data_IF_858164985293
#
_entry.id   IF_858164985293
#
_cell.length_a   1.000
_cell.length_b   1.000
_cell.length_c   1.000
_cell.angle_alpha   90.00
_cell.angle_beta   90.00
_cell.angle_gamma   90.00
#
_symmetry.space_group_name_H-M   'P 1'
#
loop_
_entity.id
_entity.type
_entity.pdbx_description
1 polymer ?
#
# COMPACT_ATOMS: atom_id res chain seq x y z
N UNK A 1 -12.26 12.64 25.94
CA UNK A 1 -13.38 11.72 26.18
C UNK A 1 -13.03 10.22 25.16
N UNK A 2 -12.98 9.34 26.34
CA UNK A 2 -12.90 7.73 26.39
C UNK A 2 -14.05 7.24 25.69
N UNK A 3 -14.25 6.85 24.65
CA UNK A 3 -15.34 5.72 24.08
C UNK A 3 -15.31 4.48 24.73
N UNK A 4 -16.34 3.89 25.01
CA UNK A 4 -16.27 2.70 25.18
C UNK A 4 -16.68 2.07 23.38
N UNK A 5 -16.26 0.62 23.57
CA UNK A 5 -15.95 -0.39 22.28
C UNK A 5 -16.17 -1.78 22.54
N UNK A 6 -17.41 -2.71 22.37
CA UNK A 6 -17.78 -3.79 22.62
C UNK A 6 -17.26 -4.56 21.10
N UNK A 7 -16.37 -5.52 21.62
CA UNK A 7 -15.40 -6.01 20.12
C UNK A 7 -15.66 -7.75 21.16
N UNK A 8 -15.86 -8.58 20.35
CA UNK A 8 -15.91 -9.70 20.49
C UNK A 8 -14.36 -10.30 19.88
N UNK A 9 -14.01 -12.00 20.54
CA UNK A 9 -12.88 -12.10 19.99
C UNK A 9 -12.61 -13.13 18.36
N UNK A 10 -13.90 -13.19 17.93
CA UNK A 10 -14.42 -13.81 16.71
C UNK A 10 -14.67 -12.56 15.63
N UNK A 11 -14.24 -11.13 16.13
CA UNK A 11 -14.77 -9.99 14.88
C UNK A 11 -12.98 -9.23 14.99
N UNK A 12 -12.31 -10.44 15.26
CA UNK A 12 -10.96 -10.32 14.89
C UNK A 12 -11.25 -10.43 13.37
N UNK A 13 -10.17 -9.62 12.74
CA UNK A 13 -9.83 -9.59 11.39
C UNK A 13 -7.82 -10.00 11.14
N UNK A 14 -7.44 -8.87 11.92
CA UNK A 14 -6.09 -8.95 11.55
C UNK A 14 -5.29 -8.12 12.76
N UNK A 15 -4.03 -8.69 12.65
CA UNK A 15 -2.85 -7.89 13.50
C UNK A 15 -1.40 -7.57 12.63
N UNK A 16 -0.69 -6.15 13.17
CA UNK A 16 -0.13 -6.26 12.75
C UNK A 16 0.87 -4.94 12.61
N UNK A 17 1.76 -4.55 11.72
CA UNK A 17 1.96 -3.02 12.26
C UNK A 17 1.26 -1.69 12.13
N UNK A 18 0.39 -1.81 11.65
CA UNK A 18 -0.84 -0.91 11.72
C UNK A 18 -1.77 -1.31 12.63
N UNK A 19 -1.57 -2.09 13.78
CA UNK A 19 -2.33 -2.00 14.92
C UNK A 19 -3.48 -3.60 15.00
N UNK A 20 -4.19 -3.67 15.56
CA UNK A 20 -5.16 -5.25 15.61
C UNK A 20 -6.49 -4.37 15.21
N UNK A 21 -7.47 -5.27 14.21
CA UNK A 21 -8.13 -4.77 13.24
C UNK A 21 -9.46 -5.49 13.64
N UNK A 22 -10.34 -5.04 13.92
CA UNK A 22 -11.56 -5.67 14.30
C UNK A 22 -13.01 -5.68 13.36
N UNK A 23 -13.61 -6.10 13.37
CA UNK A 23 -15.20 -5.76 12.59
C UNK A 23 -15.90 -5.47 13.49
N UNK A 24 -16.92 -4.70 13.60
CA UNK A 24 -18.05 -3.91 14.67
C UNK A 24 -19.16 -3.49 13.42
N UNK A 25 -20.25 -3.24 14.53
CA UNK A 25 -21.18 -2.32 13.99
C UNK A 25 -21.25 -1.20 14.77
N UNK A 26 -21.15 -0.31 13.61
CA UNK A 26 -20.87 1.21 14.51
C UNK A 26 -22.03 1.90 13.90
N UNK A 27 -23.42 2.68 14.80
CA UNK A 27 -24.22 3.42 14.39
C UNK A 27 -25.11 2.57 12.74
N UNK A 28 -25.61 1.47 13.23
CA UNK A 28 -26.39 0.51 12.31
C UNK A 28 -25.33 0.13 10.80
N UNK A 29 -24.22 0.49 10.95
CA UNK A 29 -23.33 0.16 10.20
C UNK A 29 -22.30 -0.87 10.42
N UNK A 30 -21.93 -1.69 8.93
CA UNK A 30 -20.77 -2.76 9.19
C UNK A 30 -19.50 -1.62 9.22
N UNK A 31 -18.63 -1.76 9.99
CA UNK A 31 -17.04 -1.49 9.60
C UNK A 31 -16.12 -1.52 10.41
N UNK A 32 -15.26 -1.26 10.84
CA UNK A 32 -13.58 -1.61 10.73
C UNK A 32 -13.45 -0.61 11.71
N UNK A 33 -12.73 -1.40 12.93
CA UNK A 33 -11.94 -0.60 13.74
C UNK A 33 -10.45 -0.96 13.98
N UNK A 34 -9.37 -0.26 13.75
CA UNK A 34 -8.12 0.07 14.01
C UNK A 34 -7.60 0.47 15.14
N UNK A 35 -7.03 -0.22 16.36
CA UNK A 35 -6.89 -0.01 17.78
C UNK A 35 -5.24 0.00 17.30
N UNK A 36 -4.72 0.66 17.94
CA UNK A 36 -2.94 0.79 18.24
C UNK A 36 -2.58 -0.42 19.77
N UNK A 37 -1.75 -0.87 19.23
CA UNK A 37 -1.00 -1.75 19.83
C UNK A 37 0.15 -1.89 20.91
N UNK A 38 0.45 0.01 20.65
CA UNK A 38 1.83 0.66 21.22
C UNK A 38 1.85 2.02 20.55
N UNK A 39 2.60 2.42 21.36
CA UNK A 39 2.67 4.58 20.84
C UNK A 39 3.24 4.48 19.50
N UNK A 40 4.34 3.22 18.81
CA UNK A 40 4.35 3.49 17.30
C UNK A 40 3.38 3.36 16.49
N UNK A 41 2.29 2.42 16.95
CA UNK A 41 1.02 1.84 16.20
C UNK A 41 0.15 3.18 16.11
N UNK A 42 0.14 3.44 17.51
CA UNK A 42 -0.81 4.23 17.51
C UNK A 42 -0.52 6.36 16.35
N UNK A 43 0.87 6.12 16.11
CA UNK A 43 1.36 7.42 15.33
C UNK A 43 0.94 7.01 14.21
N UNK A 44 1.27 5.58 13.74
CA UNK A 44 0.59 5.17 12.26
C UNK A 44 -0.84 5.42 11.93
N UNK A 45 -1.95 5.18 13.20
CA UNK A 45 -2.69 5.06 13.04
C UNK A 45 -3.82 6.88 13.00
N UNK A 46 -3.16 7.81 13.57
CA UNK A 46 -3.44 9.02 13.84
C UNK A 46 -2.70 9.63 12.34
N UNK A 47 -1.38 9.37 11.94
CA UNK A 47 -1.03 9.69 10.61
C UNK A 47 -2.23 9.55 9.48
N UNK A 48 -2.74 7.57 9.21
CA UNK A 48 -4.12 7.30 8.99
C UNK A 48 -5.35 8.29 8.65
N UNK A 49 -5.69 8.72 10.05
CA UNK A 49 -6.38 9.61 10.35
C UNK A 49 -6.61 10.65 9.68
N UNK A 50 -5.93 11.39 9.69
CA UNK A 50 -5.25 12.69 9.01
C UNK A 50 -5.43 12.19 7.22
N UNK A 51 -5.00 11.56 6.70
CA UNK A 51 -4.75 11.34 5.92
C UNK A 51 -6.31 11.57 5.18
N UNK A 52 -7.00 10.07 5.85
CA UNK A 52 -9.00 10.78 6.05
C UNK A 52 -9.44 11.82 5.60
N UNK A 53 -8.96 12.75 6.48
CA UNK A 53 -9.59 14.03 7.11
C UNK A 53 -8.82 15.11 5.74
N UNK A 54 -7.94 14.55 5.01
CA UNK A 54 -7.36 15.66 4.22
C UNK A 54 -8.04 14.84 2.93
N UNK A 55 -8.51 13.83 2.67
CA UNK A 55 -8.92 13.64 1.41
C UNK A 55 -10.65 13.70 1.32
N UNK A 56 -11.08 14.47 2.65
CA UNK A 56 -12.44 14.42 3.17
C UNK A 56 -13.62 13.93 2.31
N UNK A 57 -13.17 12.22 2.28
CA UNK A 57 -14.44 11.09 1.66
C UNK A 57 -14.59 11.63 -0.01
N UNK A 58 -13.35 12.52 -0.52
CA UNK A 58 -14.38 12.61 -1.95
C UNK A 58 -13.39 11.26 -2.97
N UNK A 59 -12.76 10.54 -2.59
CA UNK A 59 -12.40 9.30 -3.23
C UNK A 59 -13.48 8.20 -3.22
N UNK A 60 -13.26 7.21 -3.54
CA UNK A 60 -14.36 6.33 -4.07
C UNK A 60 -13.77 4.82 -3.54
N UNK A 61 -12.92 5.03 -4.18
CA UNK A 61 -11.31 3.37 -3.92
C UNK A 61 -10.83 3.80 -2.86
N UNK A 62 -11.10 4.19 -1.39
CA UNK A 62 -10.84 3.68 -0.29
C UNK A 62 -12.32 3.62 0.96
N UNK A 63 -11.88 3.27 1.99
CA UNK A 63 -13.23 2.63 2.74
C UNK A 63 -13.67 4.40 3.51
N UNK A 64 -14.94 4.63 3.44
CA UNK A 64 -15.41 5.75 4.51
C UNK A 64 -14.23 5.82 5.49
N UNK A 65 -14.23 7.08 6.06
CA UNK A 65 -14.23 7.29 7.34
C UNK A 65 -14.88 8.14 7.98
N UNK A 66 -14.90 7.35 9.68
CA UNK A 66 -16.14 7.81 10.39
C UNK A 66 -15.84 8.16 11.45
N UNK A 67 -15.29 7.93 12.20
CA UNK A 67 -14.67 8.96 13.23
C UNK A 67 -12.85 8.23 13.74
N UNK A 68 -12.42 9.08 14.57
CA UNK A 68 -10.92 8.48 15.64
C UNK A 68 -11.08 9.10 16.83
N UNK A 69 -10.31 8.12 18.42
CA UNK A 69 -10.38 8.70 19.21
C UNK A 69 -9.69 7.73 20.10
N UNK A 70 -9.82 7.60 21.60
CA UNK A 70 -9.62 7.19 22.46
C UNK A 70 -10.63 5.56 22.66
N UNK A 71 -10.42 4.79 22.41
CA UNK A 71 -11.39 3.57 23.15
C UNK A 71 -10.67 2.24 23.89
N UNK A 72 -11.62 2.53 25.32
CA UNK A 72 -11.61 0.92 26.02
C UNK A 72 -11.92 0.42 25.23
N UNK A 73 -10.76 -0.53 25.14
CA UNK A 73 -10.93 -2.16 24.40
C UNK A 73 -11.21 -2.80 25.66
N UNK A 74 -12.51 -3.45 25.65
CA UNK A 74 -12.80 -4.62 26.24
C UNK A 74 -12.15 -5.76 26.45
N UNK A 75 -11.58 -6.23 25.20
CA UNK A 75 -10.69 -7.74 25.87
C UNK A 75 -9.07 -7.55 26.57
N UNK A 76 -8.61 -6.55 26.51
CA UNK A 76 -7.63 -5.88 26.97
C UNK A 76 -7.52 -4.85 27.93
N UNK A 77 -8.58 -4.27 28.71
CA UNK A 77 -9.16 -3.39 29.70
C UNK A 77 -8.16 -2.31 29.29
N UNK A 78 -7.70 -2.38 27.82
CA UNK A 78 -6.54 -0.79 27.80
C UNK A 78 -7.55 0.29 27.16
N UNK A 79 -6.48 1.42 27.48
CA UNK A 79 -6.87 2.72 26.70
C UNK A 79 -6.35 2.82 25.60
N UNK A 80 -6.93 2.40 24.36
CA UNK A 80 -6.26 2.79 23.24
C UNK A 80 -6.38 3.89 22.17
N UNK A 81 -5.65 4.44 21.31
CA UNK A 81 -6.08 5.27 19.98
C UNK A 81 -6.35 4.39 19.05
N UNK A 82 -7.37 4.91 18.23
CA UNK A 82 -8.31 3.91 17.14
C UNK A 82 -9.05 4.75 15.90
N UNK A 83 -9.28 4.18 14.84
CA UNK A 83 -9.80 4.43 13.74
C UNK A 83 -11.09 3.53 13.19
N UNK A 84 -12.56 4.37 13.12
CA UNK A 84 -13.37 3.40 12.56
C UNK A 84 -13.55 3.94 11.14
N UNK A 85 -13.54 3.57 10.20
CA UNK A 85 -13.69 2.97 8.99
C UNK A 85 -14.99 1.62 8.08
N UNK A 86 -15.29 2.43 7.11
CA UNK A 86 -16.31 1.36 6.38
C UNK A 86 -15.26 -0.14 6.33
N UNK A 87 -16.52 -1.10 6.89
CA UNK A 87 -15.95 -2.25 6.29
C UNK A 87 -16.36 -2.60 5.03
N UNK A 88 -15.43 -3.40 3.75
CA UNK A 88 -15.59 -3.63 2.32
C UNK A 88 -15.00 -5.16 2.54
N UNK A 89 -16.23 -5.93 2.00
CA UNK A 89 -16.24 -7.37 2.33
C UNK A 89 -16.15 -7.98 1.22
N UNK A 90 -14.26 -7.79 1.32
CA UNK A 90 -14.21 -8.24 -0.06
C UNK A 90 -12.57 -8.44 0.44
N UNK A 91 -11.80 -9.76 0.22
CA UNK A 91 -10.52 -10.17 0.38
C UNK A 91 -9.34 -9.22 -0.38
N UNK A 92 -8.16 -9.46 -0.16
CA UNK A 92 -6.86 -8.69 -0.51
C UNK A 92 -6.80 -9.04 -1.91
N UNK A 93 -6.07 -8.62 -2.74
CA UNK A 93 -5.51 -8.86 -4.19
C UNK A 93 -4.35 -10.00 -4.23
N UNK A 94 -4.12 -9.86 -2.64
CA UNK A 94 -3.26 -11.27 -2.25
C UNK A 94 -3.89 -12.37 -2.54
N UNK A 95 -5.13 -12.22 -1.99
CA UNK A 95 -6.06 -13.58 -1.49
C UNK A 95 -6.51 -13.87 -3.15
N UNK A 96 -6.90 -13.12 -3.87
CA UNK A 96 -7.31 -13.25 -5.23
C UNK A 96 -6.49 -13.41 -6.38
N UNK A 97 -5.09 -13.46 -5.97
CA UNK A 97 -4.28 -13.67 -7.18
C UNK A 97 -4.56 -15.24 -8.08
N UNK A 98 -5.32 -16.14 -7.69
CA UNK A 98 -5.97 -16.59 -9.07
C UNK A 98 -7.27 -16.08 -9.88
N UNK A 99 -7.28 -15.31 -9.41
CA UNK A 99 -8.22 -14.31 -10.40
C UNK A 99 -7.37 -13.27 -11.27
N UNK A 100 -5.91 -13.24 -11.24
CA UNK A 100 -5.28 -12.08 -11.99
C UNK A 100 -4.43 -13.35 -12.96
N UNK A 101 -5.29 -13.00 -14.67
CA UNK A 101 -4.69 -13.00 -15.50
C UNK A 101 -4.07 -12.27 -16.58
N UNK A 102 -3.36 -12.74 -17.61
CA UNK A 102 -3.15 -12.32 -19.07
C UNK A 102 -4.29 -10.87 -19.50
N UNK A 103 -5.35 -11.56 -19.22
CA UNK A 103 -6.54 -10.86 -19.85
C UNK A 103 -7.07 -9.66 -19.43
N UNK A 104 -6.73 -9.56 -17.91
CA UNK A 104 -7.00 -8.48 -16.85
C UNK A 104 -6.08 -7.86 -15.99
N UNK A 105 -4.75 -8.31 -16.46
CA UNK A 105 -3.63 -7.73 -15.73
C UNK A 105 -3.58 -5.88 -15.97
N UNK A 106 -3.81 -5.70 -16.83
CA UNK A 106 -3.49 -4.51 -17.76
C UNK A 106 -4.54 -3.55 -16.91
N UNK A 107 -5.74 -4.01 -16.99
CA UNK A 107 -7.50 -4.09 -16.27
C UNK A 107 -6.78 -3.35 -14.87
N UNK A 108 -6.25 -4.04 -14.43
CA UNK A 108 -6.18 -4.12 -12.92
C UNK A 108 -4.75 -3.12 -13.02
N UNK A 109 -4.21 -2.96 -13.27
CA UNK A 109 -3.26 -1.65 -13.18
C UNK A 109 -3.12 -0.11 -13.50
N UNK A 110 -4.28 -0.62 -14.92
CA UNK A 110 -4.46 0.77 -14.85
C UNK A 110 -6.17 1.52 -13.74
N UNK A 111 -6.25 0.97 -12.75
CA UNK A 111 -7.27 1.15 -11.74
C UNK A 111 -6.13 1.44 -10.53
N UNK A 112 -5.34 0.50 -10.34
CA UNK A 112 -3.80 1.12 -9.12
C UNK A 112 -3.92 2.19 -9.38
N UNK A 113 -3.30 2.39 -10.88
CA UNK A 113 -3.19 3.94 -11.68
C UNK A 113 -3.80 4.76 -11.22
N UNK A 114 -4.58 4.83 -11.20
CA UNK A 114 -5.91 5.79 -11.43
C UNK A 114 -5.80 6.15 -9.75
N UNK A 115 -5.40 5.38 -9.22
CA UNK A 115 -5.93 5.41 -7.37
C UNK A 115 -4.64 6.21 -7.07
N UNK A 116 -3.57 5.87 -7.51
CA UNK A 116 -1.98 6.56 -7.56
C UNK A 116 -2.44 8.31 -7.51
N UNK A 117 -2.83 8.13 -9.23
CA UNK A 117 -2.86 9.90 -9.64
C UNK A 117 -4.03 10.15 -8.93
N UNK A 118 -4.98 10.15 -8.29
CA UNK A 118 -5.77 10.79 -7.25
C UNK A 118 -4.61 11.08 -6.22
N UNK A 119 -3.76 10.19 -5.41
CA UNK A 119 -3.31 10.66 -4.33
C UNK A 119 -2.01 11.50 -4.22
N UNK A 120 -1.66 11.48 -5.67
CA UNK A 120 0.03 12.26 -6.30
C UNK A 120 -0.82 13.60 -6.25
N UNK A 121 -2.07 13.77 -6.85
CA UNK A 121 -2.95 15.09 -7.63
C UNK A 121 -3.04 15.70 -6.07
N UNK A 122 -3.05 15.36 -4.89
CA UNK A 122 -3.38 16.06 -3.69
C UNK A 122 -1.76 16.15 -2.68
N UNK A 123 -0.76 15.97 -3.76
CA UNK A 123 0.83 15.66 -3.51
C UNK A 123 0.99 14.60 -2.06
N UNK A 124 0.63 13.42 -2.47
CA UNK A 124 0.53 12.86 -1.10
C UNK A 124 1.28 11.18 -1.88
N UNK A 125 2.59 10.55 -1.27
CA UNK A 125 3.31 9.59 -1.87
C UNK A 125 2.92 8.56 -0.71
N UNK A 126 2.59 7.58 -1.28
CA UNK A 126 2.05 6.25 -0.45
C UNK A 126 2.78 5.13 0.05
N UNK A 127 3.67 5.07 -0.33
CA UNK A 127 4.99 4.77 0.46
C UNK A 127 4.71 3.11 0.15
N UNK A 128 4.04 2.26 0.61
CA UNK A 128 3.54 0.79 0.73
C UNK A 128 2.53 -0.03 -0.45
N UNK A 129 3.41 0.64 -1.58
CA UNK A 129 1.87 -0.27 -2.72
C UNK A 129 2.55 -1.64 -2.24
N UNK A 130 1.69 -2.40 -2.10
CA UNK A 130 1.25 -4.11 -1.88
C UNK A 130 0.10 -4.64 -1.99
N UNK A 131 0.32 -5.80 -2.86
CA UNK A 131 -1.13 -6.27 -2.69
C UNK A 131 -2.34 -6.70 -1.85
N UNK A 132 -1.45 -6.52 -0.27
CA UNK A 132 -2.49 -6.92 1.08
C UNK A 132 -2.83 -5.38 1.33
N UNK A 133 -2.50 -4.26 0.61
CA UNK A 133 -3.29 -3.30 0.87
C UNK A 133 -4.00 -2.80 -0.27
N UNK A 134 -4.82 -3.59 -0.67
CA UNK A 134 -5.96 -3.62 -2.15
C UNK A 134 -7.02 -4.66 -1.72
N UNK A 135 -7.87 -3.89 -1.33
CA UNK A 135 -9.24 -4.84 -1.41
C UNK A 135 -9.95 -5.12 -3.25
N UNK A 136 -10.21 -6.61 -3.02
CA UNK A 136 -10.34 -6.58 -4.75
C UNK A 136 -11.74 -7.47 -4.80
N UNK A 137 -12.50 -6.82 -5.79
CA UNK A 137 -14.01 -7.23 -6.25
C UNK A 137 -13.69 -8.34 -7.64
N UNK A 138 -13.55 -9.75 -7.42
CA UNK A 138 -12.71 -10.37 -9.06
C UNK A 138 -14.14 -10.04 -9.72
N UNK A 139 -15.53 -9.92 -9.65
CA UNK A 139 -16.35 -10.05 -10.53
C UNK A 139 -16.77 -8.90 -11.13
N UNK A 140 -16.46 -7.80 -10.84
CA UNK A 140 -16.42 -6.07 -11.07
C UNK A 140 -15.55 -5.68 -11.40
N UNK A 141 -14.16 -6.17 -10.84
CA UNK A 141 -12.68 -5.62 -10.78
C UNK A 141 -12.34 -4.31 -10.16
N UNK A 142 -13.31 -3.92 -8.97
CA UNK A 142 -13.25 -3.01 -8.49
C UNK A 142 -12.12 -3.32 -7.53
N UNK A 143 -11.28 -2.03 -7.25
CA UNK A 143 -10.67 -2.29 -5.93
C UNK A 143 -10.60 -0.66 -5.13
N UNK A 144 -10.80 -1.27 -3.71
CA UNK A 144 -10.21 -0.23 -3.08
C UNK A 144 -8.59 -0.26 -1.79
N UNK A 145 -8.27 0.82 -2.10
CA UNK A 145 -6.90 1.02 -1.28
C UNK A 145 -7.38 1.11 0.01
N UNK A 146 -6.31 0.25 1.30
CA UNK A 146 -6.98 0.35 2.59
C UNK A 146 -5.40 0.47 3.00
N UNK A 147 -5.42 0.59 4.34
CA UNK A 147 -3.58 0.90 5.22
C UNK A 147 -3.47 2.13 4.91
N UNK A 148 -3.71 3.58 5.31
CA UNK A 148 -3.20 5.01 4.65
C UNK A 148 -2.53 5.35 5.82
N UNK A 149 -1.25 4.38 6.55
CA UNK A 149 -0.82 4.77 7.69
C UNK A 149 0.51 5.46 7.75
N UNK A 150 1.61 4.58 6.28
CA UNK A 150 2.29 5.55 5.85
C UNK A 150 2.69 6.61 4.98
N UNK A 151 1.26 6.86 4.03
CA UNK A 151 1.33 7.67 3.63
C UNK A 151 1.92 9.17 3.59
N UNK A 152 2.41 10.21 3.59
CA UNK A 152 3.16 11.14 3.66
C UNK A 152 3.35 12.11 2.24
N UNK A 153 3.35 14.05 2.65
CA UNK A 153 3.19 14.56 1.60
C UNK A 153 5.12 14.07 1.23
N UNK A 154 4.75 14.61 -0.56
CA UNK A 154 5.81 14.35 -1.19
C UNK A 154 6.84 15.16 -0.95
N UNK A 155 7.91 14.79 -0.70
CA UNK A 155 8.87 15.14 -0.66
C UNK A 155 9.84 16.58 -1.28
N UNK A 156 10.08 17.94 -0.69
CA UNK A 156 10.60 18.75 -1.63
C UNK A 156 11.67 19.02 -2.16
N UNK A 157 12.83 17.98 -1.42
CA UNK A 157 14.11 17.27 -1.39
C UNK A 157 14.18 15.78 -1.90
N UNK A 158 14.83 15.25 -2.45
CA UNK A 158 15.21 14.14 -3.01
C UNK A 158 16.45 13.54 -1.66
N UNK A 159 16.05 13.22 -1.01
CA UNK A 159 17.09 12.75 -0.33
C UNK A 159 17.81 11.82 0.44
N UNK A 160 18.84 11.29 0.79
CA UNK A 160 19.41 9.35 1.81
C UNK A 160 18.46 9.50 2.68
N UNK A 161 18.09 8.49 3.07
CA UNK A 161 17.91 7.93 4.55
C UNK A 161 18.53 6.45 5.09
N UNK A 162 18.43 6.50 6.18
CA UNK A 162 19.46 5.73 6.79
C UNK A 162 18.17 4.09 6.69
N UNK A 163 16.96 4.44 6.95
CA UNK A 163 16.12 3.30 6.73
C UNK A 163 14.71 3.55 5.79
N UNK A 164 14.45 2.63 4.91
CA UNK A 164 13.81 2.38 3.99
C UNK A 164 12.24 3.03 4.70
N UNK A 165 11.15 2.75 4.05
CA UNK A 165 9.59 2.83 4.27
C UNK A 165 9.14 2.03 3.47
N UNK A 166 8.63 1.30 3.92
CA UNK A 166 7.17 0.05 2.79
C UNK A 166 7.94 -1.08 3.53
N UNK A 167 7.52 -1.98 2.28
CA UNK A 167 7.51 -3.33 1.84
C UNK A 167 8.73 -3.67 1.52
N UNK A 168 9.88 -4.46 1.44
CA UNK A 168 11.01 -4.85 1.01
C UNK A 168 10.84 -5.23 -0.06
N UNK A 169 9.84 -6.28 -0.20
CA UNK A 169 9.99 -6.53 -1.14
C UNK A 169 9.30 -6.27 -2.81
N UNK A 170 8.18 -4.82 -2.24
CA UNK A 170 7.69 -4.04 -3.48
C UNK A 170 8.44 -2.63 -3.60
N UNK A 171 9.19 -2.22 -2.45
CA UNK A 171 10.07 -0.86 -2.47
C UNK A 171 11.18 -0.84 -4.07
N UNK A 172 11.16 -0.09 -4.63
CA UNK A 172 12.13 0.17 -5.69
C UNK A 172 13.45 0.25 -4.91
N UNK A 173 14.13 0.12 -6.17
CA UNK A 173 15.97 0.14 -5.94
C UNK A 173 16.16 1.20 -5.41
N UNK A 174 15.45 2.24 -5.83
CA UNK A 174 15.98 3.99 -4.94
C UNK A 174 15.49 3.84 -3.47
N UNK A 175 14.65 3.32 -3.00
CA UNK A 175 13.85 3.41 -1.49
C UNK A 175 14.68 2.63 -0.82
N UNK A 176 15.69 2.21 -1.14
CA UNK A 176 16.71 1.67 -0.14
C UNK A 176 17.16 2.47 0.62
N UNK A 177 17.64 3.55 -0.21
CA UNK A 177 18.82 4.94 0.27
C UNK A 177 18.00 6.17 -0.18
N UNK A 178 17.07 5.81 -0.55
CA UNK A 178 16.35 7.33 -0.54
C UNK A 178 15.12 7.85 0.05
N UNK A 179 14.21 9.05 0.20
CA UNK A 179 13.26 9.17 0.49
C UNK A 179 12.32 8.68 -0.92
N UNK A 180 10.83 7.93 -0.50
CA UNK A 180 10.02 7.50 -1.68
C UNK A 180 9.28 8.65 -2.44
N UNK A 181 9.28 8.57 -3.77
CA UNK A 181 8.86 9.47 -4.88
C UNK A 181 7.51 8.85 -5.47
N UNK A 182 6.95 10.04 -6.22
CA UNK A 182 5.45 9.21 -6.83
C UNK A 182 5.89 8.09 -7.98
N UNK A 183 7.19 8.34 -8.35
CA UNK A 183 7.64 7.14 -9.27
C UNK A 183 7.88 5.45 -8.78
N UNK A 184 8.81 5.54 -7.48
CA UNK A 184 8.77 4.67 -6.71
C UNK A 184 7.29 3.51 -6.28
N UNK A 185 6.16 4.86 -6.22
CA UNK A 185 5.15 4.45 -6.04
C UNK A 185 4.39 3.19 -7.45
N UNK A 186 4.48 3.80 -8.24
CA UNK A 186 4.57 3.34 -9.55
C UNK A 186 4.66 1.70 -9.77
N UNK A 187 6.30 2.15 -9.39
CA UNK A 187 7.50 1.18 -9.67
C UNK A 187 7.22 0.13 -8.63
N UNK A 188 6.59 0.27 -7.24
CA UNK A 188 6.06 -0.52 -6.46
C UNK A 188 4.88 -1.62 -6.56
N UNK A 189 3.74 -0.24 -7.32
CA UNK A 189 2.59 -1.31 -8.37
C UNK A 189 3.14 -2.06 -9.11
N UNK A 190 3.73 -2.37 -9.92
CA UNK A 190 4.14 -2.96 -10.78
C UNK A 190 4.38 -4.09 -10.46
N UNK A 191 5.52 -3.94 -9.73
CA UNK A 191 6.04 -5.25 -8.57
C UNK A 191 5.17 -5.93 -7.87
N UNK A 192 4.19 -5.48 -7.71
CA UNK A 192 2.94 -5.79 -6.85
C UNK A 192 2.10 -7.14 -7.54
N UNK A 193 2.28 -6.01 -8.66
CA UNK A 193 1.20 -6.87 -9.70
C UNK A 193 1.88 -8.24 -10.50
N UNK A 194 2.89 -7.94 -10.92
CA UNK A 194 4.07 -9.04 -11.56
C UNK A 194 4.02 -9.98 -10.07
N UNK A 195 3.90 -9.92 -9.09
CA UNK A 195 4.16 -11.05 -8.01
C UNK A 195 2.74 -11.78 -7.92
N UNK A 196 1.85 -10.91 -8.24
CA UNK A 196 0.34 -11.34 -8.41
C UNK A 196 0.01 -12.26 -9.29
N UNK A 197 0.90 -12.08 -10.78
CA UNK A 197 0.63 -12.83 -11.62
C UNK A 197 1.43 -13.92 -11.90
N UNK A 198 2.48 -13.46 -11.35
CA UNK A 198 3.70 -15.03 -11.14
C UNK A 198 3.84 -15.85 -9.92
N UNK A 199 2.87 -15.45 -8.86
CA UNK A 199 3.60 -15.69 -7.68
C UNK A 199 4.87 -15.40 -6.88
N UNK A 200 5.73 -14.78 -7.25
CA UNK A 200 7.40 -14.34 -6.93
C UNK A 200 7.82 -13.38 -7.90
N UNK A 201 9.11 -12.16 -7.15
CA UNK A 201 9.46 -11.86 -7.87
C UNK A 201 11.42 -12.55 -8.18
N UNK A 202 11.67 -12.08 -8.39
CA UNK A 202 13.02 -12.47 -8.90
C UNK A 202 14.38 -12.17 -7.52
N UNK A 203 13.92 -11.63 -6.68
CA UNK A 203 14.87 -11.08 -5.41
C UNK A 203 14.01 -12.06 -4.12
N UNK A 204 13.20 -12.46 -4.71
CA UNK A 204 12.86 -13.69 -3.56
C UNK A 204 14.27 -14.96 -3.02
N UNK A 205 14.80 -14.25 -1.98
CA UNK A 205 15.97 -14.84 -1.87
C UNK A 205 15.81 -15.19 -0.43
N UNK A 206 16.61 -16.02 0.38
CA UNK A 206 16.64 -16.51 1.92
C UNK A 206 17.74 -15.50 2.46
N UNK A 207 17.79 -15.00 3.60
CA UNK A 207 18.59 -14.73 4.37
C UNK A 207 19.13 -15.38 4.79
N UNK A 208 20.00 -15.57 4.77
CA UNK A 208 21.12 -16.76 5.80
C UNK A 208 20.73 -16.64 7.31
N UNK A 209 21.36 -17.17 7.94
CA UNK A 209 21.10 -17.40 9.53
C UNK A 209 22.29 -16.32 10.23
N UNK A 210 23.09 -16.22 9.97
CA UNK A 210 24.78 -15.05 9.78
C UNK A 210 24.38 -13.79 8.84
N UNK A 211 23.34 -13.24 8.22
CA UNK A 211 23.71 -12.14 7.19
C UNK A 211 22.55 -11.41 8.13
N UNK A 212 23.43 -10.26 8.69
CA UNK A 212 23.14 -8.87 9.01
C UNK A 212 21.36 -8.34 8.39
N UNK A 213 20.81 -7.79 8.61
CA UNK A 213 19.50 -7.48 7.80
C UNK A 213 19.99 -6.45 6.57
N UNK A 214 21.25 -5.44 6.69
CA UNK A 214 21.75 -4.46 5.87
C UNK A 214 22.42 -5.30 4.66
N UNK A 215 23.33 -6.51 5.08
CA UNK A 215 23.93 -7.27 3.97
C UNK A 215 22.30 -8.14 2.67
N UNK A 216 21.15 -8.66 3.55
CA UNK A 216 19.91 -8.97 2.70
C UNK A 216 19.32 -8.04 2.45
N UNK A 217 18.85 -7.05 2.70
CA UNK A 217 18.96 -5.84 2.33
C UNK A 217 19.71 -5.17 0.77
N UNK A 218 20.45 -5.23 0.75
CA UNK A 218 21.79 -4.38 -0.53
C UNK A 218 21.71 -5.84 -1.36
N UNK A 219 21.60 -7.31 -0.85
CA UNK A 219 21.42 -7.97 -2.13
C UNK A 219 20.02 -8.00 -2.67
N UNK A 220 18.96 -8.23 -2.43
CA UNK A 220 17.57 -7.78 -2.72
C UNK A 220 17.92 -6.35 -3.85
N UNK A 221 18.31 -4.94 -3.38
CA UNK A 221 18.54 -4.28 -3.95
C UNK A 221 19.34 -4.74 -4.98
N UNK A 222 20.32 -5.19 -5.04
CA UNK A 222 21.28 -5.69 -6.63
C UNK A 222 20.29 -6.57 -7.55
N UNK A 223 19.65 -7.41 -6.84
CA UNK A 223 18.77 -8.04 -7.88
C UNK A 223 17.80 -7.63 -8.18
N UNK A 224 17.40 -6.25 -7.56
CA UNK A 224 16.23 -5.66 -8.47
C UNK A 224 16.79 -4.44 -9.56
N UNK A 225 18.32 -4.32 -9.74
CA UNK A 225 18.85 -3.39 -10.16
C UNK A 225 19.66 -4.29 -11.65
N UNK A 226 18.94 -5.99 -11.93
CA UNK A 226 19.68 -6.45 -12.63
C UNK A 226 18.49 -6.47 -13.60
N UNK A 227 18.55 -7.14 -14.75
CA UNK A 227 17.99 -7.65 -16.20
C UNK A 227 16.92 -8.69 -15.90
N UNK A 228 16.88 -9.33 -14.97
CA UNK A 228 16.01 -10.02 -14.65
C UNK A 228 14.61 -10.10 -14.41
N UNK A 229 14.23 -8.97 -13.78
CA UNK A 229 12.88 -8.41 -13.89
C UNK A 229 12.26 -7.98 -14.90
N UNK A 230 13.39 -7.44 -15.89
CA UNK A 230 12.69 -6.70 -17.13
C UNK A 230 12.44 -8.02 -18.34
N UNK A 231 13.25 -9.29 -17.91
CA UNK A 231 12.55 -10.09 -18.77
C UNK A 231 10.90 -11.03 -18.61
N UNK A 232 10.64 -10.72 -17.39
CA UNK A 232 9.41 -10.91 -16.66
C UNK A 232 8.35 -10.16 -16.95
N UNK A 233 8.71 -9.04 -17.16
CA UNK A 233 7.66 -7.92 -17.54
C UNK A 233 7.53 -7.43 -19.51
N UNK A 234 8.51 -7.96 -19.60
CA UNK A 234 8.46 -7.89 -21.52
C UNK A 234 7.13 -8.81 -22.62
N UNK A 235 6.78 -9.37 -21.49
CA UNK A 235 5.70 -10.25 -22.00
C UNK A 235 4.44 -9.15 -21.78
N UNK A 236 4.15 -7.93 -20.93
CA UNK A 236 3.47 -6.99 -20.79
C UNK A 236 3.74 -6.18 -21.62
N UNK A 237 3.37 -5.83 -23.31
CA UNK A 237 4.01 -4.21 -22.79
C UNK A 237 4.02 -3.19 -22.33
N UNK A 238 2.55 -2.94 -22.14
CA UNK A 238 2.05 -1.94 -21.75
C UNK A 238 2.16 -1.57 -20.12
N UNK A 239 2.92 -2.89 -19.17
CA UNK A 239 3.30 -2.96 -18.18
C UNK A 239 4.88 -2.42 -18.12
N UNK A 240 5.54 -3.22 -19.49
CA UNK A 240 7.36 -2.77 -19.14
C UNK A 240 6.75 -1.08 -20.25
N UNK A 241 6.22 -0.50 -20.96
CA UNK A 241 6.28 0.69 -21.33
C UNK A 241 6.27 1.69 -19.94
N UNK A 242 5.79 1.16 -18.77
CA UNK A 242 5.23 2.57 -17.78
C UNK A 242 6.53 1.90 -17.10
N UNK A 243 7.35 0.87 -16.96
CA UNK A 243 8.38 0.71 -16.61
C UNK A 243 9.36 1.71 -16.66
N UNK A 244 9.61 1.50 -18.29
CA UNK A 244 10.53 2.33 -18.72
C UNK A 244 10.89 4.09 -18.33
N UNK A 245 9.66 4.33 -18.76
CA UNK A 245 8.73 5.65 -18.83
C UNK A 245 9.40 5.83 -16.80
N UNK A 246 8.95 5.28 -15.59
CA UNK A 246 9.55 5.49 -14.43
C UNK A 246 10.78 5.37 -14.64
N UNK A 247 11.43 4.05 -14.80
CA UNK A 247 12.90 3.99 -14.74
C UNK A 247 13.57 5.44 -15.40
N UNK A 248 13.35 6.13 -16.40
CA UNK A 248 13.94 7.14 -17.06
C UNK A 248 13.71 8.67 -16.96
N UNK A 249 13.03 8.58 -15.54
CA UNK A 249 12.79 9.66 -14.98
C UNK A 249 13.56 10.84 -14.60
N UNK A 250 14.45 11.76 -15.07
CA UNK A 250 15.22 12.90 -14.96
C UNK A 250 15.17 13.62 -13.42
N UNK A 251 13.03 14.16 -13.09
CA UNK A 251 13.10 14.72 -12.36
C UNK A 251 12.58 14.34 -11.25
N UNK A 252 12.37 13.34 -10.50
CA UNK A 252 11.57 12.54 -9.46
C UNK A 252 10.30 13.29 -8.15
N UNK A 253 10.76 14.40 -8.29
CA UNK A 253 9.92 15.24 -7.40
C UNK A 253 8.73 15.92 -8.14
N UNK A 254 8.69 15.99 -9.41
CA UNK A 254 7.36 16.79 -9.90
C UNK A 254 6.78 15.41 -10.46
N UNK A 255 5.94 15.53 -10.52
CA UNK A 255 4.77 14.28 -10.50
C UNK A 255 4.30 14.07 -11.89
N UNK A 256 4.61 12.73 -11.95
CA UNK A 256 4.22 12.03 -13.44
C UNK A 256 2.91 12.53 -14.01
N UNK A 257 3.62 12.27 -15.27
CA UNK A 257 2.40 12.88 -16.81
C UNK A 257 1.41 11.55 -16.35
N UNK A 258 0.01 11.61 -15.44
CA UNK A 258 -0.55 10.15 -15.50
C UNK A 258 -1.29 10.33 -17.03
N UNK A 259 -1.39 11.57 -17.74
CA UNK A 259 -2.38 11.36 -19.47
C UNK A 259 -1.19 10.86 -20.53
N UNK A 260 0.28 10.52 -20.45
CA UNK A 260 1.12 9.73 -21.00
C UNK A 260 1.14 8.68 -20.75
N UNK A 261 0.76 8.27 -18.97
CA UNK A 261 1.46 6.95 -18.55
C UNK A 261 -0.20 6.23 -19.06
N UNK A 262 -1.05 6.88 -19.23
CA UNK A 262 -2.56 6.18 -19.95
C UNK A 262 -2.70 5.88 -21.00
N UNK A 263 -2.23 6.91 -21.82
CA UNK A 263 -1.95 6.30 -23.19
C UNK A 263 -0.91 4.79 -23.61
N UNK A 264 0.20 5.18 -23.34
CA UNK A 264 1.03 3.77 -22.69
C UNK A 264 0.13 2.41 -22.61
N UNK A 265 -1.06 2.51 -21.86
CA UNK A 265 -1.61 1.36 -21.17
C UNK A 265 -3.28 1.04 -22.36
N UNK A 266 -2.91 2.17 -23.46
CA UNK A 266 -4.72 1.96 -23.97
C UNK A 266 -4.35 0.91 -25.23
#
# INVERSE_FOLDING_TARGET
MTKQINIQKEDFISSGSSGSIYKINHKNKSCVIKLANNNNTAAIIRNEAAIYKILKGKCKDIPKFYEEGYYLNNLTNEETYGIIIEYIPYKTLLDNIMYITSKNINKIFKKILKILNYFHDHNLVIRDIKPDNFLYDPLTGKLWMIDLGLINFSPFKYTEVNNFTGTLRYISPRCHTHVNTYYDDIQSAIYSLIYCYYGYLPWKIIKLQDESTREYENKVKSIKEDNRFINMIQVFPEIYSVYNYVNNASDLLTKPDYDMIFDLIN
#
